data_IF_902016281036
#
_entry.id   IF_902016281036
#
_cell.length_a   1.000
_cell.length_b   1.000
_cell.length_c   1.000
_cell.angle_alpha   90.00
_cell.angle_beta   90.00
_cell.angle_gamma   90.00
#
_symmetry.space_group_name_H-M   'P 1'
#
loop_
_entity.id
_entity.type
_entity.pdbx_description
1 polymer ?
#
# COMPACT_ATOMS: atom_id res chain seq x y z
N UNK A 1 -73.77 -39.08 6.41
CA UNK A 1 -72.86 -38.31 7.57
C UNK A 1 -71.57 -37.93 6.54
N UNK A 2 -71.48 -36.98 6.49
CA UNK A 2 -70.23 -36.01 5.78
C UNK A 2 -69.31 -35.61 6.47
N UNK A 3 -68.08 -36.31 6.30
CA UNK A 3 -67.00 -35.81 7.28
C UNK A 3 -66.46 -34.54 5.93
N UNK A 4 -66.35 -33.21 7.16
CA UNK A 4 -65.96 -32.19 6.57
C UNK A 4 -64.64 -32.39 7.34
N UNK A 5 -63.75 -32.90 6.08
CA UNK A 5 -61.94 -32.78 6.07
C UNK A 5 -61.79 -30.94 6.57
N UNK A 6 -61.35 -30.37 7.57
CA UNK A 6 -60.91 -28.96 8.03
C UNK A 6 -59.16 -29.03 7.56
N UNK A 7 -58.57 -28.82 6.36
CA UNK A 7 -57.33 -28.19 6.27
C UNK A 7 -57.13 -26.94 6.64
N UNK A 8 -56.15 -27.70 7.92
CA UNK A 8 -55.97 -26.38 8.48
C UNK A 8 -54.37 -25.73 7.61
N UNK A 9 -54.42 -24.88 6.88
CA UNK A 9 -53.11 -24.22 6.25
C UNK A 9 -52.30 -23.53 7.26
N UNK A 10 -51.27 -24.13 8.08
CA UNK A 10 -50.29 -23.33 8.69
C UNK A 10 -49.88 -21.98 7.60
N UNK A 11 -50.36 -21.03 7.94
CA UNK A 11 -49.45 -19.60 7.50
C UNK A 11 -48.01 -19.92 7.44
N UNK A 12 -47.53 -20.13 6.81
CA UNK A 12 -45.77 -20.00 7.01
C UNK A 12 -45.54 -18.44 7.12
N UNK A 13 -45.64 -18.40 8.13
CA UNK A 13 -44.61 -16.56 8.41
C UNK A 13 -43.34 -17.04 8.10
N UNK A 14 -42.91 -16.17 7.08
CA UNK A 14 -41.61 -16.16 6.87
C UNK A 14 -40.83 -15.09 7.87
N UNK A 15 -40.18 -15.57 8.48
CA UNK A 15 -39.27 -15.01 9.81
C UNK A 15 -38.56 -13.93 8.93
N UNK A 16 -38.89 -13.15 9.18
CA UNK A 16 -38.17 -12.20 8.44
C UNK A 16 -36.94 -11.95 9.47
N UNK A 17 -35.27 -12.04 9.01
CA UNK A 17 -34.19 -12.44 9.78
C UNK A 17 -33.31 -11.26 10.24
N UNK A 18 -32.80 -10.50 11.21
CA UNK A 18 -32.39 -9.43 11.53
C UNK A 18 -30.84 -9.18 11.60
N UNK A 19 -30.10 -8.94 10.34
CA UNK A 19 -28.74 -8.47 10.06
C UNK A 19 -28.23 -7.65 10.28
N UNK A 20 -27.15 -7.67 11.46
CA UNK A 20 -26.33 -6.35 11.88
C UNK A 20 -25.32 -6.14 11.08
N UNK A 21 -25.13 -4.96 10.93
CA UNK A 21 -23.73 -4.46 10.03
C UNK A 21 -23.17 -3.52 10.72
N UNK A 22 -22.42 -2.30 10.33
CA UNK A 22 -21.80 -1.47 10.48
C UNK A 22 -20.77 -1.02 9.56
N UNK A 23 -20.45 0.39 9.38
CA UNK A 23 -20.12 1.32 8.72
C UNK A 23 -18.92 0.70 7.78
N UNK A 24 -18.31 0.02 6.70
CA UNK A 24 -16.96 -1.07 6.82
C UNK A 24 -16.51 -0.83 5.16
N UNK A 25 -16.36 -0.01 4.39
CA UNK A 25 -16.36 -0.07 2.78
C UNK A 25 -14.71 -0.76 2.39
N UNK A 26 -15.17 -1.86 1.40
CA UNK A 26 -15.81 -2.14 0.34
C UNK A 26 -17.13 -2.97 0.92
N UNK A 27 -17.27 -4.12 2.59
CA UNK A 27 -17.78 -4.93 3.00
C UNK A 27 -19.55 -4.39 3.00
N UNK A 28 -19.61 -3.11 3.57
CA UNK A 28 -21.23 -2.56 3.99
C UNK A 28 -21.15 -1.16 4.18
N UNK A 29 -21.69 -0.50 3.53
CA UNK A 29 -21.90 1.12 3.33
C UNK A 29 -23.02 1.54 2.82
N UNK A 30 -23.75 2.82 2.75
CA UNK A 30 -24.78 3.30 1.93
C UNK A 30 -24.70 3.79 1.46
N UNK A 31 -24.87 3.39 0.06
CA UNK A 31 -24.80 4.17 -0.85
C UNK A 31 -26.00 4.45 -1.65
N UNK A 32 -26.34 6.01 -1.93
CA UNK A 32 -27.94 6.84 -2.51
C UNK A 32 -29.09 6.29 -1.60
N UNK A 33 -28.84 5.97 0.00
CA UNK A 33 -29.70 6.19 1.20
C UNK A 33 -30.01 4.37 0.93
N UNK A 34 -29.27 2.97 0.23
CA UNK A 34 -29.33 2.20 0.53
C UNK A 34 -28.47 1.41 0.93
N UNK A 35 -28.67 0.36 1.43
CA UNK A 35 -27.52 -0.65 1.97
C UNK A 35 -26.54 -1.33 0.46
N UNK A 36 -25.14 -1.32 0.86
CA UNK A 36 -24.62 -2.04 0.12
C UNK A 36 -23.59 -2.44 0.12
N UNK A 37 -22.30 -3.07 -0.61
CA UNK A 37 -21.26 -3.43 -0.24
C UNK A 37 -21.02 -4.89 -0.39
N UNK A 38 -19.82 -5.60 -0.40
CA UNK A 38 -19.70 -6.73 -0.69
C UNK A 38 -19.97 -7.69 0.40
N UNK A 39 -20.62 -7.35 1.54
CA UNK A 39 -20.89 -8.79 2.35
C UNK A 39 -22.57 -8.43 2.25
N UNK A 40 -23.17 -7.36 2.02
CA UNK A 40 -24.45 -7.36 1.85
C UNK A 40 -25.01 -7.72 0.68
N UNK A 41 -24.16 -7.48 -0.66
CA UNK A 41 -25.09 -8.32 -1.73
C UNK A 41 -24.58 -10.37 -1.69
N UNK A 42 -23.70 -10.82 -1.00
CA UNK A 42 -23.51 -11.79 -0.25
C UNK A 42 -24.73 -11.83 0.44
N UNK A 43 -25.14 -11.41 1.51
CA UNK A 43 -26.58 -11.85 2.48
C UNK A 43 -27.70 -11.85 0.86
N UNK A 44 -27.78 -10.43 0.04
CA UNK A 44 -28.76 -10.85 -0.78
C UNK A 44 -28.50 -12.08 -1.83
N UNK A 45 -27.87 -12.95 -2.02
CA UNK A 45 -27.66 -13.53 -3.38
C UNK A 45 -27.95 -15.03 -1.84
N UNK A 46 -27.58 -14.98 -0.42
CA UNK A 46 -28.17 -16.40 0.45
C UNK A 46 -29.48 -15.87 0.14
N UNK A 47 -29.96 -14.71 0.95
CA UNK A 47 -31.82 -14.62 1.09
C UNK A 47 -32.50 -15.15 -0.28
N UNK A 48 -31.62 -14.93 -1.21
CA UNK A 48 -32.42 -15.33 -2.35
C UNK A 48 -32.45 -16.77 -2.61
N UNK A 49 -31.78 -17.11 -2.30
CA UNK A 49 -31.50 -18.99 -2.80
C UNK A 49 -32.09 -19.76 -0.94
N UNK A 50 -31.99 -19.23 -0.08
CA UNK A 50 -32.73 -19.65 1.06
C UNK A 50 -34.66 -19.39 0.95
N UNK A 51 -34.50 -18.38 0.00
CA UNK A 51 -36.08 -17.91 0.44
C UNK A 51 -36.37 -17.30 1.83
N UNK A 52 -35.08 -16.16 2.27
CA UNK A 52 -35.45 -15.53 3.15
C UNK A 52 -35.53 -14.11 3.00
N UNK A 53 -36.21 -13.58 3.90
CA UNK A 53 -37.11 -12.00 4.13
C UNK A 53 -35.88 -11.60 4.98
N UNK A 54 -35.46 -10.85 5.02
CA UNK A 54 -34.21 -10.09 5.85
C UNK A 54 -34.30 -8.53 6.20
N UNK A 55 -33.80 -8.11 7.21
CA UNK A 55 -33.57 -6.47 7.32
C UNK A 55 -32.31 -6.04 8.46
N UNK A 56 -31.74 -5.05 7.07
CA UNK A 56 -30.75 -4.39 7.81
C UNK A 56 -30.40 -3.72 9.24
N UNK A 57 -30.13 -4.42 10.27
CA UNK A 57 -29.84 -3.05 11.48
C UNK A 57 -28.45 -2.65 11.27
N UNK A 58 -28.29 -1.31 11.37
CA UNK A 58 -26.86 -0.45 11.50
C UNK A 58 -26.39 -0.38 12.40
N UNK A 59 -25.58 -0.61 13.52
CA UNK A 59 -24.65 -0.62 14.10
C UNK A 59 -23.97 1.08 14.08
N UNK A 60 -24.12 1.63 15.18
CA UNK A 60 -23.12 2.57 15.28
C UNK A 60 -21.44 2.10 15.42
N UNK A 61 -21.21 0.94 15.90
CA UNK A 61 -19.78 0.71 16.65
C UNK A 61 -19.91 -1.01 16.22
N UNK A 62 -18.70 -1.76 16.21
CA UNK A 62 -18.38 -2.78 15.83
C UNK A 62 -18.75 -3.50 16.91
N UNK A 63 -18.54 -3.17 18.03
CA UNK A 63 -18.56 -3.55 19.30
C UNK A 63 -20.36 -4.05 19.35
N UNK A 64 -21.11 -2.96 19.41
CA UNK A 64 -22.55 -3.38 19.26
C UNK A 64 -22.86 -4.23 18.51
N UNK A 65 -22.09 -4.19 16.94
CA UNK A 65 -22.68 -5.44 15.69
C UNK A 65 -22.46 -6.57 16.82
N UNK A 66 -21.04 -7.10 17.36
CA UNK A 66 -21.04 -8.10 17.86
C UNK A 66 -22.15 -8.74 19.07
N UNK A 67 -22.04 -7.71 19.61
CA UNK A 67 -22.83 -7.77 21.08
C UNK A 67 -24.15 -8.25 20.88
N UNK A 68 -24.83 -7.44 19.35
CA UNK A 68 -26.10 -8.14 18.91
C UNK A 68 -26.66 -9.52 18.56
N UNK A 69 -25.99 -9.85 18.01
CA UNK A 69 -25.36 -11.03 17.57
C UNK A 69 -25.40 -12.25 18.72
N UNK A 70 -24.41 -12.24 19.72
CA UNK A 70 -23.95 -12.52 20.97
C UNK A 70 -25.05 -12.99 21.40
N UNK A 71 -26.21 -11.64 21.86
CA UNK A 71 -27.35 -11.64 22.60
C UNK A 71 -28.29 -12.26 22.12
N UNK A 72 -28.66 -12.76 20.88
CA UNK A 72 -29.62 -13.29 19.88
C UNK A 72 -30.64 -11.93 19.34
N UNK A 73 -30.77 -10.68 19.99
CA UNK A 73 -31.25 -9.82 19.27
C UNK A 73 -31.16 -10.00 17.80
N UNK A 74 -29.88 -9.65 17.13
CA UNK A 74 -29.94 -10.59 15.65
C UNK A 74 -29.86 -11.86 15.22
N UNK A 75 -30.18 -11.84 14.18
CA UNK A 75 -30.08 -13.35 13.67
C UNK A 75 -28.42 -13.71 13.07
N UNK A 76 -28.07 -12.90 12.75
CA UNK A 76 -26.72 -12.62 12.11
C UNK A 76 -25.88 -11.11 11.82
N UNK A 77 -24.98 -10.95 11.95
CA UNK A 77 -23.91 -9.99 11.49
C UNK A 77 -23.10 -10.13 10.11
N UNK A 78 -23.19 -9.27 9.11
CA UNK A 78 -22.29 -9.31 7.44
C UNK A 78 -21.69 -8.05 7.65
N UNK A 79 -20.11 -8.05 7.82
CA UNK A 79 -19.39 -6.96 7.36
C UNK A 79 -17.73 -7.80 7.15
N UNK A 80 -16.94 -7.27 7.69
CA UNK A 80 -15.80 -7.62 7.67
C UNK A 80 -15.18 -7.91 8.73
N UNK A 81 -16.13 -9.33 9.68
CA UNK A 81 -15.88 -9.59 10.90
C UNK A 81 -14.70 -10.89 10.90
N UNK A 82 -13.59 -10.88 11.20
CA UNK A 82 -12.22 -11.68 11.15
C UNK A 82 -12.97 -12.79 12.17
N UNK A 83 -12.27 -14.17 11.52
CA UNK A 83 -12.77 -15.58 12.10
C UNK A 83 -11.85 -15.34 13.46
N UNK A 84 -12.03 -15.59 14.30
CA UNK A 84 -10.93 -15.51 15.60
C UNK A 84 -11.01 -16.72 16.96
N UNK A 85 -10.30 -17.31 17.37
CA UNK A 85 -10.85 -18.62 18.24
C UNK A 85 -11.72 -17.86 19.85
N UNK A 86 -11.15 -16.89 19.76
CA UNK A 86 -11.76 -16.22 21.07
C UNK A 86 -13.72 -15.95 20.55
N UNK A 87 -13.72 -15.36 19.46
CA UNK A 87 -15.20 -14.81 18.82
C UNK A 87 -15.93 -16.37 18.73
N UNK A 88 -15.20 -17.37 18.57
CA UNK A 88 -15.49 -18.56 18.03
C UNK A 88 -15.85 -19.28 19.64
N UNK A 89 -15.46 -19.43 20.53
CA UNK A 89 -16.01 -19.73 21.84
C UNK A 89 -17.47 -18.95 21.97
N UNK A 90 -18.02 -17.71 21.49
CA UNK A 90 -18.97 -17.22 22.05
C UNK A 90 -20.32 -17.45 20.42
N UNK A 91 -19.88 -17.44 19.91
CA UNK A 91 -20.51 -17.10 18.96
C UNK A 91 -20.20 -18.41 17.45
N UNK A 92 -20.96 -18.48 16.67
CA UNK A 92 -20.56 -19.28 15.39
C UNK A 92 -20.51 -18.46 14.15
N UNK A 93 -19.49 -18.73 13.26
CA UNK A 93 -19.32 -18.36 12.37
C UNK A 93 -19.68 -19.33 10.70
N UNK A 94 -19.77 -18.54 9.63
CA UNK A 94 -19.77 -19.34 8.07
C UNK A 94 -18.67 -19.77 8.23
N UNK A 95 -18.64 -20.79 6.78
CA UNK A 95 -17.18 -20.63 6.34
C UNK A 95 -16.47 -19.60 5.88
N UNK A 96 -15.11 -18.94 5.68
CA UNK A 96 -14.66 -18.42 4.72
C UNK A 96 -15.55 -17.63 3.64
N UNK A 97 -15.49 -16.34 4.02
CA UNK A 97 -16.06 -15.68 2.75
C UNK A 97 -15.23 -14.73 2.20
N UNK A 98 -14.03 -14.34 2.65
CA UNK A 98 -13.09 -13.39 1.88
C UNK A 98 -11.41 -13.63 3.14
N UNK A 99 -10.45 -13.49 2.29
CA UNK A 99 -9.12 -14.00 2.64
C UNK A 99 -8.69 -12.61 2.92
N UNK A 100 -8.21 -12.10 4.17
CA UNK A 100 -7.13 -10.50 4.23
C UNK A 100 -6.13 -10.82 4.83
N UNK A 101 -6.14 -9.56 5.35
CA UNK A 101 -4.72 -9.43 6.53
C UNK A 101 -4.91 -8.21 6.61
N UNK A 102 -3.76 -7.50 7.90
CA UNK A 102 -3.68 -6.17 8.43
C UNK A 102 -2.90 -5.29 7.68
N UNK A 103 -2.80 -4.01 7.37
CA UNK A 103 -2.04 -3.34 6.50
C UNK A 103 -1.54 -1.67 7.58
N UNK A 104 -1.23 -1.37 6.68
CA UNK A 104 -0.37 -0.47 7.56
C UNK A 104 -0.42 1.18 6.46
N UNK A 105 -1.32 1.82 6.79
CA UNK A 105 -1.66 3.25 6.08
C UNK A 105 -0.86 4.89 6.91
N UNK A 106 0.12 5.35 6.33
CA UNK A 106 1.03 6.76 6.14
C UNK A 106 0.31 7.50 5.43
N UNK A 107 0.37 8.62 5.97
CA UNK A 107 0.23 9.91 4.83
C UNK A 107 1.14 10.14 3.86
N UNK A 108 0.47 10.18 2.73
CA UNK A 108 0.64 10.12 1.26
C UNK A 108 1.90 11.32 0.87
N UNK A 109 1.89 12.22 1.83
CA UNK A 109 3.21 12.72 1.29
C UNK A 109 4.39 12.30 2.29
N UNK A 110 4.38 11.69 3.68
CA UNK A 110 5.74 11.11 4.19
C UNK A 110 6.18 9.86 3.04
N UNK A 111 5.73 9.50 2.19
CA UNK A 111 5.86 8.66 0.99
C UNK A 111 6.26 8.76 -0.51
N UNK A 112 6.18 9.99 -0.18
CA UNK A 112 6.21 10.77 -2.24
C UNK A 112 7.72 10.66 -2.42
N UNK A 113 8.14 9.90 -3.26
CA UNK A 113 9.37 10.08 -4.02
C UNK A 113 9.76 11.56 -4.15
N UNK A 114 11.17 12.09 -3.96
CA UNK A 114 11.35 13.22 -4.19
C UNK A 114 11.16 13.67 -5.60
N UNK A 115 10.52 14.65 -5.92
CA UNK A 115 10.66 14.57 -7.29
C UNK A 115 12.31 14.93 -8.28
N UNK A 116 12.31 14.24 -9.37
CA UNK A 116 13.62 14.17 -10.43
C UNK A 116 14.26 15.22 -10.28
N UNK A 117 13.41 16.58 -10.67
CA UNK A 117 13.92 17.56 -9.90
C UNK A 117 14.43 17.91 -9.19
N UNK A 118 14.23 17.38 -7.89
CA UNK A 118 14.67 18.22 -6.67
C UNK A 118 15.67 17.18 -6.41
N UNK A 119 15.99 16.05 -7.06
CA UNK A 119 17.38 15.21 -7.04
C UNK A 119 18.25 15.83 -7.73
N UNK A 120 17.95 16.40 -8.51
CA UNK A 120 19.13 17.04 -9.79
C UNK A 120 19.37 18.15 -9.29
N UNK A 121 18.50 18.62 -8.38
CA UNK A 121 18.73 20.55 -7.86
C UNK A 121 19.81 20.00 -6.45
N UNK A 122 19.87 19.11 -6.39
CA UNK A 122 20.84 18.53 -4.68
C UNK A 122 22.08 19.43 -4.82
N UNK A 123 22.49 19.29 -3.33
CA UNK A 123 24.04 20.53 -3.24
C UNK A 123 24.81 19.04 -3.79
N UNK A 124 24.56 18.04 -3.48
CA UNK A 124 25.53 16.44 -3.63
C UNK A 124 25.94 16.22 -5.07
N UNK A 125 24.44 16.79 -6.13
CA UNK A 125 24.68 16.50 -7.41
C UNK A 125 25.59 17.57 -7.47
N UNK A 126 25.32 18.81 -7.66
CA UNK A 126 25.92 19.74 -7.76
C UNK A 126 27.80 19.98 -8.02
N UNK A 127 27.91 19.59 -6.54
CA UNK A 127 29.35 19.07 -6.01
C UNK A 127 29.45 18.60 -6.50
N UNK A 128 29.48 17.06 -6.95
CA UNK A 128 29.90 16.02 -7.46
C UNK A 128 29.93 16.28 -9.40
N UNK A 129 29.14 17.16 -9.85
CA UNK A 129 29.07 17.78 -11.47
C UNK A 129 30.71 19.05 -11.18
N UNK A 130 30.55 19.48 -10.39
CA UNK A 130 31.49 20.79 -10.04
C UNK A 130 32.77 20.07 -9.96
N UNK A 131 32.94 18.84 -8.98
CA UNK A 131 34.27 17.73 -8.98
C UNK A 131 34.14 17.13 -10.43
N UNK A 132 33.90 16.91 -11.21
CA UNK A 132 33.68 16.64 -12.43
C UNK A 132 34.33 17.26 -13.54
N UNK A 133 33.67 18.63 -13.34
CA UNK A 133 34.67 19.37 -13.98
C UNK A 133 35.86 20.14 -13.74
N UNK A 134 36.06 20.34 -12.30
CA UNK A 134 37.37 20.85 -11.86
C UNK A 134 38.60 19.63 -12.35
N UNK A 135 38.43 18.41 -12.01
CA UNK A 135 39.04 17.44 -12.79
C UNK A 135 39.25 17.77 -14.20
N UNK A 136 37.94 17.58 -14.79
CA UNK A 136 38.16 17.51 -16.65
C UNK A 136 39.25 19.54 -16.97
N UNK A 137 39.47 20.15 -16.09
CA UNK A 137 39.86 20.98 -16.79
C UNK A 137 41.06 21.38 -16.09
N UNK A 138 41.62 20.65 -15.04
CA UNK A 138 43.12 20.61 -13.97
C UNK A 138 43.75 19.58 -14.70
N UNK A 139 42.75 18.20 -15.51
CA UNK A 139 43.31 17.39 -16.21
C UNK A 139 43.91 17.38 -17.50
N UNK A 140 42.81 18.73 -18.38
CA UNK A 140 43.54 19.37 -19.52
C UNK A 140 44.13 20.53 -19.37
N UNK A 141 44.07 21.07 -18.34
CA UNK A 141 45.38 22.35 -18.52
C UNK A 141 46.72 21.56 -17.89
N UNK A 142 46.81 20.51 -17.26
CA UNK A 142 48.14 19.54 -17.21
C UNK A 142 48.33 19.13 -17.99
N UNK A 143 47.85 18.41 -19.18
CA UNK A 143 47.99 18.26 -20.14
C UNK A 143 48.60 19.36 -20.94
N UNK A 144 47.98 20.10 -21.33
CA UNK A 144 48.64 21.84 -21.97
C UNK A 144 50.19 21.96 -22.04
N UNK A 145 50.09 21.58 -20.35
CA UNK A 145 51.56 21.82 -19.73
C UNK A 145 52.55 21.10 -20.25
N UNK A 146 52.15 19.84 -20.16
CA UNK A 146 53.45 18.39 -20.64
C UNK A 146 53.36 18.77 -22.44
N UNK A 147 52.65 19.23 -23.25
CA UNK A 147 52.47 18.67 -24.72
C UNK A 147 52.65 19.97 -25.42
N UNK A 148 52.41 21.10 -24.52
CA UNK A 148 52.30 22.49 -24.99
C UNK A 148 53.60 22.48 -25.99
N UNK A 149 54.35 21.91 -26.37
CA UNK A 149 56.14 22.00 -27.10
C UNK A 149 56.17 20.78 -28.01
N UNK A 150 55.32 20.20 -27.45
CA UNK A 150 55.38 18.57 -28.54
C UNK A 150 54.30 18.41 -29.38
N UNK A 151 53.35 19.26 -29.21
CA UNK A 151 52.01 18.95 -30.22
C UNK A 151 51.28 19.83 -30.67
N UNK A 152 50.99 20.52 -31.47
CA UNK A 152 51.01 21.88 -32.44
C UNK A 152 49.20 22.07 -32.03
N UNK A 153 48.33 21.26 -31.81
CA UNK A 153 47.61 21.34 -31.12
C UNK A 153 47.35 22.23 -29.48
N UNK A 154 48.39 21.67 -28.69
CA UNK A 154 48.61 22.61 -27.30
C UNK A 154 49.54 23.57 -27.58
N UNK A 155 50.08 23.75 -28.57
CA UNK A 155 51.27 25.13 -28.80
C UNK A 155 50.37 26.58 -28.81
N UNK A 156 49.74 26.77 -27.81
CA UNK A 156 48.86 28.01 -27.77
C UNK A 156 48.77 28.97 -26.52
N UNK A 157 49.19 29.88 -26.29
CA UNK A 157 49.47 30.95 -24.90
C UNK A 157 48.11 30.58 -23.80
N UNK A 158 48.50 30.82 -23.01
CA UNK A 158 47.78 30.51 -21.46
C UNK A 158 46.31 30.72 -21.68
N UNK A 159 46.44 32.47 -22.41
CA UNK A 159 44.31 32.92 -22.72
C UNK A 159 43.71 32.26 -24.03
N UNK A 160 44.30 31.47 -24.23
CA UNK A 160 43.71 30.79 -25.32
C UNK A 160 43.63 29.19 -25.40
N UNK A 161 44.54 28.66 -24.18
CA UNK A 161 45.08 27.45 -24.01
C UNK A 161 43.47 26.49 -23.35
N UNK A 162 42.91 27.17 -22.05
CA UNK A 162 42.14 26.80 -21.83
C UNK A 162 41.07 26.31 -21.91
N UNK A 163 39.94 26.58 -23.19
CA UNK A 163 38.56 25.99 -23.42
C UNK A 163 39.40 24.79 -24.50
N UNK A 164 40.16 24.74 -25.42
CA UNK A 164 40.68 23.70 -26.08
C UNK A 164 41.41 22.56 -25.45
N UNK A 165 41.77 23.14 -24.08
CA UNK A 165 43.04 21.69 -23.56
C UNK A 165 41.48 21.26 -22.35
N UNK A 166 40.62 22.09 -21.84
CA UNK A 166 39.47 21.37 -21.58
C UNK A 166 38.44 20.54 -22.75
N UNK A 167 38.34 20.66 -23.61
CA UNK A 167 37.80 20.60 -24.65
C UNK A 167 38.17 18.83 -24.75
N UNK A 168 39.76 18.81 -24.65
CA UNK A 168 40.27 17.55 -25.26
C UNK A 168 40.06 16.93 -24.46
N UNK A 169 40.05 17.34 -22.63
CA UNK A 169 39.64 16.20 -22.12
C UNK A 169 38.18 15.25 -21.83
N UNK A 170 37.43 16.49 -21.77
CA UNK A 170 36.02 16.12 -22.04
C UNK A 170 36.24 15.19 -23.31
N UNK A 171 36.49 15.08 -24.45
CA UNK A 171 36.48 14.01 -25.73
C UNK A 171 37.60 12.65 -25.24
N UNK A 172 38.28 13.06 -24.19
CA UNK A 172 39.13 11.61 -24.22
C UNK A 172 38.54 10.88 -23.32
N UNK A 173 37.65 12.06 -22.27
CA UNK A 173 36.82 11.00 -21.20
C UNK A 173 35.07 10.55 -21.96
N UNK A 174 34.99 11.05 -23.16
CA UNK A 174 33.16 10.14 -23.16
C UNK A 174 33.71 10.02 -24.61
N UNK A 175 34.90 10.12 -25.83
CA UNK A 175 34.82 9.21 -26.98
C UNK A 175 35.84 8.78 -26.76
N UNK A 176 36.96 8.22 -25.50
CA UNK A 176 38.09 7.31 -25.92
C UNK A 176 39.23 8.55 -26.41
N UNK A 177 39.08 9.88 -27.01
CA UNK A 177 40.20 10.62 -27.60
C UNK A 177 40.07 10.97 -29.47
N UNK A 178 41.13 11.45 -29.57
CA UNK A 178 41.05 11.56 -31.19
C UNK A 178 42.39 11.35 -31.84
N UNK A 179 42.58 9.91 -32.44
CA UNK A 179 43.85 9.80 -33.36
C UNK A 179 44.56 10.89 -33.80
N UNK A 180 44.65 11.97 -33.51
CA UNK A 180 45.00 13.03 -33.95
C UNK A 180 45.66 13.95 -33.14
N UNK A 181 45.06 13.81 -31.92
CA UNK A 181 45.49 14.39 -30.59
C UNK A 181 45.96 13.56 -30.08
N UNK A 182 46.40 12.40 -29.78
CA UNK A 182 46.99 11.56 -28.87
C UNK A 182 48.66 12.06 -28.34
N UNK A 183 48.79 12.36 -26.97
CA UNK A 183 49.64 12.76 -26.22
C UNK A 183 51.08 12.02 -26.88
N UNK A 184 51.95 12.98 -27.27
CA UNK A 184 53.12 12.62 -28.11
C UNK A 184 54.10 12.36 -26.88
N UNK A 185 54.42 13.03 -25.89
CA UNK A 185 55.37 12.99 -24.73
C UNK A 185 54.83 11.54 -23.80
N UNK A 186 55.72 11.17 -23.62
CA UNK A 186 55.77 9.41 -22.26
C UNK A 186 55.02 10.10 -21.50
N UNK A 187 55.19 11.40 -20.38
CA UNK A 187 54.41 11.83 -19.59
C UNK A 187 53.15 12.26 -19.79
N UNK A 188 52.85 12.88 -20.81
CA UNK A 188 51.62 12.93 -21.47
C UNK A 188 51.12 11.87 -21.51
N UNK A 189 51.39 10.64 -22.20
CA UNK A 189 50.69 9.46 -22.25
C UNK A 189 50.44 8.73 -21.09
N UNK A 190 51.41 8.78 -20.04
CA UNK A 190 51.10 8.27 -18.37
C UNK A 190 49.89 8.93 -18.22
N UNK A 191 49.82 10.06 -17.91
CA UNK A 191 49.04 10.77 -17.02
C UNK A 191 47.68 10.58 -18.57
N UNK A 192 47.56 11.17 -19.63
CA UNK A 192 46.24 10.81 -20.33
C UNK A 192 45.72 9.51 -19.78
N UNK A 193 46.42 8.31 -19.80
CA UNK A 193 46.11 6.80 -18.91
C UNK A 193 45.42 7.10 -17.78
N UNK A 194 46.07 7.76 -16.76
CA UNK A 194 45.43 7.97 -15.69
C UNK A 194 44.23 8.99 -15.20
N UNK A 195 44.04 9.93 -16.69
CA UNK A 195 42.61 10.83 -17.04
C UNK A 195 42.06 9.88 -17.35
N UNK A 196 42.43 9.22 -18.17
CA UNK A 196 40.75 7.62 -18.72
C UNK A 196 39.98 7.33 -17.02
N UNK A 197 41.26 6.70 -16.21
CA UNK A 197 40.97 5.48 -15.45
C UNK A 197 40.70 6.94 -14.36
N UNK A 198 40.71 7.95 -13.85
CA UNK A 198 40.00 8.59 -12.90
C UNK A 198 38.68 8.89 -13.30
N UNK A 199 38.46 9.13 -14.67
CA UNK A 199 36.94 9.74 -14.98
C UNK A 199 36.49 8.17 -15.03
N UNK A 200 36.67 7.12 -15.30
CA UNK A 200 35.98 5.95 -15.45
C UNK A 200 35.12 6.04 -13.30
N UNK A 201 36.37 6.37 -12.74
CA UNK A 201 35.70 6.36 -11.37
C UNK A 201 34.76 7.53 -10.83
N UNK A 202 34.99 9.00 -11.66
CA UNK A 202 33.70 10.26 -11.25
C UNK A 202 32.50 9.46 -11.96
N UNK A 203 32.79 9.05 -13.49
CA UNK A 203 31.44 8.54 -14.11
C UNK A 203 30.42 7.55 -12.76
N UNK A 204 31.40 6.66 -12.25
CA UNK A 204 30.78 5.52 -11.61
C UNK A 204 30.44 5.80 -10.17
N UNK A 205 30.82 6.55 -9.93
CA UNK A 205 30.15 7.51 -8.54
C UNK A 205 29.13 8.40 -8.87
N UNK A 206 29.30 9.46 -9.87
CA UNK A 206 27.86 9.94 -10.36
C UNK A 206 26.98 9.18 -10.73
N UNK A 207 27.04 7.56 -11.38
CA UNK A 207 25.95 7.08 -11.34
C UNK A 207 25.28 6.54 -10.59
N UNK A 208 26.03 5.92 -8.96
CA UNK A 208 26.06 5.81 -8.06
C UNK A 208 25.26 6.48 -6.87
N UNK A 209 25.66 7.36 -6.88
CA UNK A 209 24.91 8.73 -6.38
C UNK A 209 23.54 9.06 -7.30
N UNK A 210 23.47 8.81 -8.52
CA UNK A 210 21.84 9.06 -8.68
C UNK A 210 20.87 7.69 -8.47
N UNK A 211 21.51 6.55 -8.37
CA UNK A 211 20.51 5.00 -8.18
C UNK A 211 20.61 5.15 -6.73
N UNK A 212 21.55 5.10 -6.05
CA UNK A 212 21.50 5.47 -4.70
C UNK A 212 19.80 6.69 -4.11
N UNK A 213 19.92 8.22 -4.93
CA UNK A 213 19.12 8.93 -4.80
C UNK A 213 17.69 8.39 -4.96
N UNK A 214 17.62 7.31 -6.13
CA UNK A 214 16.80 7.08 -6.56
C UNK A 214 15.95 5.94 -5.92
N UNK A 215 16.89 4.94 -5.52
CA UNK A 215 16.72 3.85 -4.48
C UNK A 215 16.27 3.91 -3.25
N UNK A 216 17.21 4.96 -2.48
CA UNK A 216 16.82 5.18 -1.07
C UNK A 216 15.97 5.83 -0.49
N UNK A 217 15.32 6.83 -1.63
CA UNK A 217 14.21 7.55 -1.49
C UNK A 217 13.19 6.95 -1.32
N UNK A 218 12.85 5.88 -2.05
CA UNK A 218 12.05 5.16 -2.60
C UNK A 218 11.74 4.39 -1.15
N UNK A 219 12.28 4.31 -0.10
CA UNK A 219 12.48 3.17 1.01
C UNK A 219 12.36 4.10 1.98
N UNK A 220 12.08 5.41 2.28
CA UNK A 220 12.76 6.66 3.41
C UNK A 220 11.11 7.24 3.67
N UNK A 221 9.76 6.66 3.72
CA UNK A 221 8.97 6.99 4.45
C UNK A 221 9.46 6.93 6.12
N UNK A 222 8.45 7.43 6.62
CA UNK A 222 9.07 7.42 8.48
C UNK A 222 8.53 6.23 8.81
N UNK A 223 7.87 5.47 8.11
CA UNK A 223 6.95 4.32 8.85
C UNK A 223 7.10 2.97 7.35
N UNK A 224 7.75 2.21 7.18
CA UNK A 224 7.72 0.92 6.08
C UNK A 224 7.50 -0.29 6.36
N UNK A 225 7.60 -0.35 7.79
CA UNK A 225 7.36 -1.73 8.11
C UNK A 225 6.73 -1.50 9.66
N UNK A 226 6.44 -2.70 10.36
CA UNK A 226 5.62 -2.85 11.79
C UNK A 226 6.31 -2.47 12.84
N UNK A 227 7.91 -2.59 13.12
CA UNK A 227 8.93 -2.15 13.19
C UNK A 227 8.99 -0.74 13.80
N UNK A 228 8.43 -0.03 12.45
CA UNK A 228 8.93 1.66 12.51
C UNK A 228 7.62 1.99 13.18
N UNK A 229 6.42 1.16 13.79
CA UNK A 229 5.27 2.07 14.38
C UNK A 229 5.51 2.78 16.05
N UNK A 230 6.69 1.85 16.61
CA UNK A 230 6.97 2.26 17.68
C UNK A 230 7.46 3.59 17.74
N UNK A 231 7.02 3.89 18.97
CA UNK A 231 6.75 5.81 18.76
C UNK A 231 6.54 6.88 18.10
N UNK A 232 5.52 6.41 17.15
CA UNK A 232 4.70 6.76 16.40
C UNK A 232 3.28 6.68 16.64
N UNK A 233 2.00 8.32 16.89
CA UNK A 233 1.13 7.74 17.15
C UNK A 233 0.28 7.27 16.20
N UNK A 234 -0.01 5.71 16.69
CA UNK A 234 -0.53 4.61 15.64
C UNK A 234 -2.09 5.32 15.77
N UNK A 235 -2.81 4.79 15.07
CA UNK A 235 -4.78 4.51 15.21
C UNK A 235 -4.94 3.62 14.97
N UNK A 236 -5.61 2.61 15.25
CA UNK A 236 -6.32 1.66 14.99
C UNK A 236 -8.59 1.76 15.29
N UNK A 237 -9.21 0.68 15.66
CA UNK A 237 -10.16 0.59 15.80
C UNK A 237 -10.42 -0.59 16.92
N UNK A 238 -11.42 0.33 18.18
CA UNK A 238 -11.56 -0.62 19.32
C UNK A 238 -12.01 -1.84 19.40
N UNK A 239 -11.37 -3.40 19.81
CA UNK A 239 -12.23 -4.48 19.97
C UNK A 239 -11.94 -5.19 18.25
N UNK A 240 -10.96 -4.45 17.24
CA UNK A 240 -10.33 -5.09 16.26
C UNK A 240 -9.10 -6.12 16.04
N UNK A 241 -8.93 -6.65 15.29
CA UNK A 241 -8.17 -7.97 15.32
C UNK A 241 -6.79 -6.99 15.49
N UNK A 242 -6.52 -5.89 14.55
CA UNK A 242 -5.09 -4.92 14.65
C UNK A 242 -4.92 -4.80 16.01
N UNK A 243 -6.22 -3.81 16.95
CA UNK A 243 -5.61 -3.79 18.50
C UNK A 243 -5.01 -5.20 18.73
N UNK A 244 -5.80 -5.95 18.99
CA UNK A 244 -5.05 -7.06 19.59
C UNK A 244 -3.60 -7.23 19.37
N UNK A 245 -3.20 -6.97 17.84
CA UNK A 245 -2.08 -7.52 17.09
C UNK A 245 -1.69 -6.08 18.27
N UNK A 246 -1.32 -4.85 17.75
CA UNK A 246 -0.94 -3.75 18.30
C UNK A 246 0.10 -4.35 20.31
N UNK A 247 -1.25 -4.23 20.41
CA UNK A 247 -1.05 -4.68 22.19
C UNK A 247 0.11 -6.51 22.36
N UNK A 248 -0.63 -6.71 21.43
CA UNK A 248 0.90 -8.03 21.61
C UNK A 248 2.13 -7.59 21.23
N UNK A 249 2.44 -6.87 20.76
CA UNK A 249 3.95 -5.69 20.06
C UNK A 249 4.46 -4.88 21.06
N UNK A 250 3.66 -4.92 22.29
CA UNK A 250 3.60 -3.52 23.13
C UNK A 250 3.92 -2.53 22.16
N UNK A 251 3.17 -2.20 21.14
CA UNK A 251 2.79 -0.71 20.34
C UNK A 251 1.78 -0.29 20.96
N UNK A 252 2.68 1.54 21.35
CA UNK A 252 1.09 2.25 21.57
C UNK A 252 0.27 2.53 20.56
N UNK A 253 -1.12 2.53 21.05
CA UNK A 253 -2.07 3.15 19.72
C UNK A 253 -3.21 3.43 20.56
N UNK A 254 -3.64 4.82 19.82
CA UNK A 254 -5.22 5.61 19.87
C UNK A 254 -5.88 4.25 19.47
N UNK A 255 -7.37 4.38 20.19
CA UNK A 255 -8.15 3.51 20.01
C UNK A 255 -9.32 4.39 19.12
N UNK A 256 -10.06 4.22 18.44
CA UNK A 256 -10.88 5.10 17.71
C UNK A 256 -12.50 4.11 17.82
N UNK A 257 -13.49 3.75 17.89
CA UNK A 257 -14.85 3.40 17.76
C UNK A 257 -15.52 3.71 16.66
N UNK A 258 -15.00 4.43 15.77
CA UNK A 258 -15.66 3.91 14.14
C UNK A 258 -14.61 4.54 13.05
N UNK A 259 -14.63 3.53 12.32
CA UNK A 259 -13.62 4.22 11.08
C UNK A 259 -13.76 5.30 10.04
N UNK A 260 -14.67 6.15 10.58
CA UNK A 260 -14.90 7.84 9.95
C UNK A 260 -13.89 8.10 10.83
N UNK A 261 -13.87 7.95 12.64
CA UNK A 261 -13.62 8.92 13.11
C UNK A 261 -11.77 8.62 13.06
N UNK A 262 -11.54 7.74 12.87
CA UNK A 262 -10.46 7.28 12.74
C UNK A 262 -9.51 7.37 11.60
N UNK A 263 -10.39 7.77 10.59
CA UNK A 263 -9.92 8.70 8.82
C UNK A 263 -10.17 9.53 9.53
N UNK A 264 -10.78 10.74 9.73
CA UNK A 264 -11.12 11.84 9.96
C UNK A 264 -9.70 12.50 10.92
N UNK A 265 -9.47 11.27 12.27
CA UNK A 265 -8.26 11.71 13.10
C UNK A 265 -6.83 11.45 11.75
N UNK A 266 -6.98 10.61 11.00
CA UNK A 266 -5.43 10.51 9.99
C UNK A 266 -5.72 11.55 9.19
N UNK A 267 -6.74 12.11 8.40
CA UNK A 267 -6.91 13.29 7.57
C UNK A 267 -6.17 14.71 8.19
N UNK A 268 -6.58 14.65 9.91
CA UNK A 268 -6.08 16.06 10.21
C UNK A 268 -4.80 15.84 10.96
N UNK A 269 -3.84 14.63 10.84
CA UNK A 269 -2.93 14.75 11.28
C UNK A 269 -2.48 14.71 12.85
N UNK A 270 -3.83 13.81 13.30
CA UNK A 270 -3.56 13.80 14.93
C UNK A 270 -2.81 11.79 15.08
N UNK A 271 -2.84 11.41 14.16
CA UNK A 271 -2.24 9.97 13.86
C UNK A 271 -0.77 10.26 12.92
N UNK A 272 0.15 9.32 13.07
CA UNK A 272 0.50 9.73 12.11
C UNK A 272 0.42 8.22 10.60
N UNK A 273 0.18 7.17 11.54
CA UNK A 273 -0.41 5.95 10.91
C UNK A 273 -1.63 5.21 11.03
N UNK A 274 -2.30 4.46 10.47
CA UNK A 274 -3.01 3.55 10.96
C UNK A 274 -2.96 2.30 10.52
N UNK A 275 -2.92 1.26 11.68
CA UNK A 275 -3.16 0.08 11.26
C UNK A 275 -4.54 -1.00 11.13
N UNK A 276 -4.85 -0.97 10.20
CA UNK A 276 -6.08 -1.88 9.83
C UNK A 276 -6.21 -2.71 8.71
N UNK A 277 -7.55 -3.06 8.80
CA UNK A 277 -7.78 -4.06 7.75
C UNK A 277 -7.47 -4.01 5.97
N UNK A 278 -6.48 -4.78 5.77
CA UNK A 278 -5.62 -4.31 3.80
C UNK A 278 -6.74 -3.51 3.17
N UNK A 279 -7.96 -4.50 2.85
CA UNK A 279 -9.31 -4.39 2.19
C UNK A 279 -10.08 -3.10 2.17
N UNK A 280 -10.35 -2.25 3.58
CA UNK A 280 -10.84 -1.43 4.06
C UNK A 280 -10.02 -0.14 3.79
N UNK A 281 -8.90 -0.77 4.30
CA UNK A 281 -7.61 0.63 3.96
C UNK A 281 -7.09 0.70 2.23
N UNK A 282 -6.58 0.25 1.30
CA UNK A 282 -7.03 -0.04 0.24
C UNK A 282 -8.19 0.70 -0.57
N UNK A 283 -9.48 0.56 -0.29
CA UNK A 283 -10.72 1.19 -0.48
C UNK A 283 -10.76 2.53 -0.45
N UNK A 284 -10.38 2.57 0.65
CA UNK A 284 -10.36 4.07 0.81
C UNK A 284 -9.02 4.77 0.87
N UNK A 285 -8.18 4.07 0.22
CA UNK A 285 -6.91 5.17 -0.37
C UNK A 285 -7.01 5.56 -2.01
N UNK A 286 -8.30 4.43 -2.50
CA UNK A 286 -7.84 4.71 -3.94
C UNK A 286 -8.95 5.01 -4.71
N UNK A 287 -10.20 5.75 -3.46
CA UNK A 287 -11.92 6.55 -3.31
C UNK A 287 -11.96 7.91 -3.28
N UNK A 288 -11.09 7.56 -1.61
CA UNK A 288 -11.31 9.23 -0.94
C UNK A 288 -10.33 9.61 -0.97
N UNK A 289 -8.92 8.70 -0.08
CA UNK A 289 -8.19 9.02 0.87
C UNK A 289 -6.91 9.44 -0.45
N UNK A 290 -6.01 9.56 -1.31
CA UNK A 290 -5.43 9.49 -2.48
C UNK A 290 -4.48 10.69 -2.17
N UNK A 291 -5.16 11.61 -2.16
CA UNK A 291 -4.31 12.53 -1.48
C UNK A 291 -3.81 12.81 -0.37
N UNK A 292 -4.33 12.35 0.41
CA UNK A 292 -4.13 12.27 2.09
C UNK A 292 -3.71 10.88 2.52
N UNK A 293 -3.59 9.55 2.06
CA UNK A 293 -2.69 8.61 2.57
C UNK A 293 -2.28 7.65 1.78
N UNK A 294 -1.50 6.22 1.88
CA UNK A 294 -1.02 5.09 1.29
C UNK A 294 -0.66 3.77 1.82
N UNK A 295 -1.40 3.16 1.70
CA UNK A 295 -0.79 1.86 2.16
C UNK A 295 0.85 1.56 1.71
N UNK A 296 1.39 0.73 3.07
CA UNK A 296 2.42 0.73 2.60
C UNK A 296 3.08 -0.94 3.24
N UNK A 297 4.06 -1.29 2.59
CA UNK A 297 3.82 -2.84 2.63
C UNK A 297 3.08 -4.16 2.18
N UNK A 298 3.66 -5.14 2.05
CA UNK A 298 2.77 -6.54 2.04
C UNK A 298 1.30 -6.31 3.62
N UNK A 299 0.52 -7.31 3.34
CA UNK A 299 -1.02 -6.94 4.37
C UNK A 299 -0.20 -8.12 4.90
N UNK A 300 -0.32 -8.08 5.95
CA UNK A 300 0.81 -8.90 7.35
C UNK A 300 -0.67 -9.65 8.14
N UNK A 301 -0.25 -10.84 8.86
CA UNK A 301 -1.28 -11.90 9.95
C UNK A 301 -2.38 -11.49 8.77
N UNK A 302 -2.75 -12.67 8.24
CA UNK A 302 -3.60 -13.35 7.25
C UNK A 302 -4.83 -13.40 8.47
N UNK A 303 -6.14 -13.29 7.90
CA UNK A 303 -7.50 -13.26 8.22
C UNK A 303 -8.47 -13.95 7.64
N UNK A 304 -9.31 -14.45 7.79
CA UNK A 304 -10.49 -14.84 6.88
C UNK A 304 -11.84 -14.23 7.85
N UNK A 305 -12.41 -13.69 7.21
CA UNK A 305 -13.67 -13.43 7.06
C UNK A 305 -14.87 -14.20 7.02
N UNK A 306 -15.54 -14.28 8.09
CA UNK A 306 -17.14 -14.72 8.14
C UNK A 306 -18.08 -14.20 8.00
N UNK A 307 -19.23 -14.99 7.41
CA UNK A 307 -20.93 -14.18 8.13
C UNK A 307 -21.01 -14.48 9.95
N UNK A 308 -21.64 -13.42 10.56
CA UNK A 308 -21.15 -14.34 12.27
C UNK A 308 -22.87 -14.75 12.83
N UNK A 309 -23.09 -15.71 13.23
CA UNK A 309 -24.59 -16.38 13.98
C UNK A 309 -23.99 -16.25 15.86
N UNK A 310 -25.75 -16.31 16.14
CA UNK A 310 -25.51 -16.60 17.43
C UNK A 310 -24.84 -18.30 17.56
N UNK A 311 -24.35 -18.10 18.93
CA UNK A 311 -24.09 -19.67 19.34
C UNK A 311 -25.14 -20.99 19.03
N UNK A 312 -24.73 -21.73 18.70
CA UNK A 312 -25.87 -23.15 18.00
C UNK A 312 -26.94 -22.68 17.01
N UNK A 313 -26.68 -21.41 16.24
CA UNK A 313 -27.78 -21.14 14.53
C UNK A 313 -27.83 -22.19 14.25
N UNK A 314 -29.35 -22.64 14.20
CA UNK A 314 -29.82 -23.31 13.04
C UNK A 314 -29.13 -23.00 11.68
N UNK A 315 -28.94 -21.68 11.27
CA UNK A 315 -28.74 -20.92 9.90
C UNK A 315 -27.75 -21.05 9.20
N UNK A 316 -26.09 -21.67 10.32
CA UNK A 316 -25.19 -21.19 10.31
C UNK A 316 -24.57 -22.67 8.87
N UNK A 317 -25.23 -24.28 8.94
CA UNK A 317 -25.44 -25.12 8.08
C UNK A 317 -25.26 -24.90 6.91
N UNK A 318 -27.08 -24.60 6.63
CA UNK A 318 -27.58 -23.53 5.47
C UNK A 318 -26.98 -22.95 4.69
N UNK A 319 -26.15 -22.16 5.59
CA UNK A 319 -25.69 -21.43 4.69
C UNK A 319 -24.29 -21.09 4.25
N UNK A 320 -23.95 -22.12 5.18
CA UNK A 320 -22.56 -22.70 4.69
C UNK A 320 -22.79 -23.72 3.47
N UNK A 321 -23.78 -24.13 3.02
CA UNK A 321 -24.20 -25.22 1.93
C UNK A 321 -24.33 -24.25 0.87
N UNK A 322 -24.86 -23.30 0.84
CA UNK A 322 -25.28 -22.22 -0.42
C UNK A 322 -24.22 -21.14 -0.37
N UNK A 323 -23.35 -21.11 0.35
CA UNK A 323 -21.72 -20.41 0.01
C UNK A 323 -21.38 -21.38 -0.75
N UNK A 324 -21.18 -22.81 -0.49
CA UNK A 324 -20.77 -23.32 -1.28
C UNK A 324 -21.17 -23.62 -3.44
N UNK A 325 -22.66 -23.60 -2.93
CA UNK A 325 -23.40 -23.59 -4.33
C UNK A 325 -22.93 -22.33 -4.87
N UNK A 326 -23.19 -20.82 -4.47
CA UNK A 326 -22.78 -19.49 -4.93
C UNK A 326 -21.09 -19.23 -5.69
N UNK A 327 -20.46 -20.55 -4.65
CA UNK A 327 -18.53 -20.33 -4.90
C UNK A 327 -18.67 -21.24 -6.80
N UNK A 328 -19.67 -22.61 -6.53
CA UNK A 328 -19.68 -23.22 -7.98
C UNK A 328 -19.87 -22.98 -8.85
N UNK A 329 -21.42 -21.79 -8.70
CA UNK A 329 -21.94 -21.79 -9.96
C UNK A 329 -21.55 -20.08 -10.20
N UNK A 330 -20.39 -19.65 -9.92
CA UNK A 330 -19.48 -18.45 -10.24
C UNK A 330 -20.51 -17.39 -9.65
N UNK A 331 -21.68 -17.37 -8.97
CA UNK A 331 -22.27 -15.88 -8.47
C UNK A 331 -21.46 -15.66 -7.59
N UNK A 332 -20.61 -15.98 -6.68
CA UNK A 332 -19.73 -15.29 -5.39
C UNK A 332 -18.35 -14.89 -6.46
N UNK A 333 -18.06 -15.44 -7.20
CA UNK A 333 -17.12 -14.63 -8.02
C UNK A 333 -17.09 -13.18 -9.08
N UNK A 334 -18.61 -13.44 -9.37
CA UNK A 334 -19.38 -12.10 -9.80
C UNK A 334 -19.70 -11.23 -8.56
N UNK A 335 -19.57 -10.93 -7.67
CA UNK A 335 -19.82 -10.02 -6.37
C UNK A 335 -18.50 -9.86 -6.07
N UNK A 336 -17.77 -10.70 -5.92
CA UNK A 336 -16.20 -10.43 -5.87
C UNK A 336 -15.58 -9.76 -6.69
N UNK A 337 -16.02 -9.92 -7.71
CA UNK A 337 -15.23 -9.09 -8.84
C UNK A 337 -15.51 -7.44 -9.31
N UNK A 338 -16.83 -7.52 -8.87
CA UNK A 338 -17.09 -6.59 -8.94
C UNK A 338 -16.91 -4.85 -7.48
N UNK A 339 -16.56 -5.71 -6.70
CA UNK A 339 -15.75 -4.88 -5.68
C UNK A 339 -14.56 -4.73 -5.62
N UNK A 340 -13.78 -6.02 -5.82
CA UNK A 340 -12.18 -6.30 -6.04
C UNK A 340 -11.47 -6.31 -7.38
N UNK A 341 -12.16 -6.03 -8.20
CA UNK A 341 -11.60 -6.04 -9.86
C UNK A 341 -11.35 -8.08 -10.23
N UNK A 342 -10.53 -7.74 -11.02
CA UNK A 342 -10.22 -9.26 -11.29
C UNK A 342 -8.85 -9.06 -10.27
N UNK A 343 -9.40 -10.96 -9.59
CA UNK A 343 -8.48 -11.21 -9.33
C UNK A 343 -6.67 -11.79 -10.34
N UNK A 344 -6.21 -11.35 -10.40
CA UNK A 344 -4.78 -11.93 -10.74
C UNK A 344 -4.21 -12.99 -10.54
#
# INVERSE_FOLDING_TARGET
MSIVLILWAQAITAQTLTVNTVTRPPFSMVENGEDTGFSIELVDALAERLGWTYQINRTNTFGEMLEGVRSGEADMAAANISITASRETEMDFSQPVFESGLQIMVHAEDVRPPSLLRAMLSWDLAAAVGLAFLVLFGGGMLMWVFERRAQPYFDRPLNEAWFPSFWWALNLVVNGGFEERVPRTPIGRMFGVLLVISSLFVVSVFVAKITTAMTVEAITGKVNSVNDLYGQRVGTITGSTAAGFLQRRDIDYYDFTGLSELIEAFEVRDIDAVVFDAPVLNYYVNHQGEAHGRTIGASFLRENYGLLFPQGSPHTEEVNRVLLALQEDGTYDQIYKRWFGNTK
#
